data_IF_924536695114
#
_entry.id   IF_924536695114
#
_cell.length_a   1.000
_cell.length_b   1.000
_cell.length_c   1.000
_cell.angle_alpha   90.00
_cell.angle_beta   90.00
_cell.angle_gamma   90.00
#
_symmetry.space_group_name_H-M   'P 1'
#
loop_
_entity.id
_entity.type
_entity.pdbx_description
1 polymer ?
#
# COMPACT_ATOMS: atom_id res chain seq x y z
N UNK A 1 8.57 -0.03 -22.89
CA UNK A 1 7.76 1.27 -22.66
C UNK A 1 8.03 1.65 -20.94
N UNK A 2 8.44 2.32 -20.81
CA UNK A 2 8.82 2.50 -19.32
C UNK A 2 7.86 3.81 -17.99
N UNK A 3 8.00 3.03 -17.18
CA UNK A 3 6.74 3.82 -16.03
C UNK A 3 5.44 3.70 -16.03
N UNK A 4 4.53 2.90 -15.00
CA UNK A 4 3.70 3.17 -14.94
C UNK A 4 3.31 4.68 -14.10
N UNK A 5 2.43 5.66 -15.04
CA UNK A 5 1.89 6.88 -14.71
C UNK A 5 0.73 5.98 -13.00
N UNK A 6 0.76 7.06 -12.32
CA UNK A 6 -0.22 7.68 -12.10
C UNK A 6 -0.54 8.24 -10.30
N UNK A 7 0.84 8.68 -9.42
CA UNK A 7 0.51 9.47 -8.52
C UNK A 7 1.52 11.04 -9.45
N UNK A 8 0.15 11.43 -9.48
CA UNK A 8 0.90 13.26 -10.66
C UNK A 8 1.45 13.81 -9.03
N UNK A 9 1.69 13.62 -8.09
CA UNK A 9 2.97 14.23 -7.56
C UNK A 9 3.22 13.24 -6.40
N UNK A 10 4.82 12.75 -6.45
CA UNK A 10 5.68 12.19 -5.88
C UNK A 10 5.46 12.29 -3.96
N UNK A 11 5.71 13.50 -4.04
CA UNK A 11 6.03 14.28 -2.73
C UNK A 11 4.41 13.78 -1.65
N UNK A 12 3.59 13.75 -2.51
CA UNK A 12 2.00 13.83 -1.68
C UNK A 12 1.95 12.38 -1.45
N UNK A 13 2.15 11.51 -2.47
CA UNK A 13 2.73 10.09 -2.44
C UNK A 13 3.00 9.61 -0.95
N UNK A 14 4.54 10.01 -0.86
CA UNK A 14 5.37 9.89 0.12
C UNK A 14 4.76 10.61 1.62
N UNK A 15 4.30 11.75 1.50
CA UNK A 15 3.94 12.12 3.12
C UNK A 15 2.01 11.39 3.54
N UNK A 16 1.52 10.73 2.37
CA UNK A 16 0.57 9.99 2.62
C UNK A 16 0.48 8.40 3.15
N UNK A 17 2.08 8.19 2.84
CA UNK A 17 2.73 6.74 3.07
C UNK A 17 3.25 6.86 4.14
N UNK A 18 3.50 7.77 4.87
CA UNK A 18 4.11 8.11 6.13
C UNK A 18 3.41 8.58 7.39
N UNK A 19 2.38 9.23 6.89
CA UNK A 19 0.80 9.17 7.49
C UNK A 19 0.32 7.78 7.77
N UNK A 20 0.55 7.06 6.93
CA UNK A 20 0.10 5.33 7.28
C UNK A 20 0.50 4.51 7.93
N UNK A 21 2.09 5.30 8.08
CA UNK A 21 3.22 4.30 8.96
C UNK A 21 3.07 5.04 10.44
N UNK A 22 3.03 6.08 10.43
CA UNK A 22 2.29 6.88 11.77
C UNK A 22 1.10 6.29 12.02
N UNK A 23 0.19 6.48 11.44
CA UNK A 23 -1.32 5.56 12.22
C UNK A 23 -1.25 4.15 12.08
N UNK A 24 -0.34 3.45 11.74
CA UNK A 24 -0.66 1.54 11.53
C UNK A 24 0.61 1.64 13.40
N UNK A 25 1.83 2.21 13.67
CA UNK A 25 2.60 2.81 14.40
C UNK A 25 1.69 3.12 15.83
N UNK A 26 1.05 4.16 15.56
CA UNK A 26 0.22 4.60 17.16
C UNK A 26 -0.79 3.25 16.90
N UNK A 27 -1.25 2.27 16.44
CA UNK A 27 -2.43 1.34 16.63
C UNK A 27 -1.47 0.07 17.52
N UNK A 28 -0.04 -0.24 17.27
CA UNK A 28 0.76 -0.63 17.79
C UNK A 28 1.47 -1.47 16.82
N UNK A 29 1.22 -1.25 14.98
CA UNK A 29 1.78 -2.48 14.35
C UNK A 29 3.27 -1.85 14.56
N UNK A 30 4.09 -2.53 14.26
CA UNK A 30 5.96 -2.38 13.92
C UNK A 30 5.73 -2.44 12.41
N UNK A 31 5.51 -1.30 11.65
CA UNK A 31 5.52 -0.75 10.16
C UNK A 31 6.76 -0.32 10.16
N UNK A 32 6.79 0.30 8.99
CA UNK A 32 8.13 1.06 7.99
C UNK A 32 7.82 1.25 6.43
N UNK A 33 7.53 2.98 6.50
CA UNK A 33 7.72 3.34 4.81
C UNK A 33 8.85 2.32 3.85
N UNK A 34 8.28 1.85 2.89
CA UNK A 34 9.29 1.99 1.58
C UNK A 34 10.52 2.82 1.70
N UNK A 35 11.36 2.69 1.20
CA UNK A 35 12.52 3.26 1.10
C UNK A 35 12.48 4.46 0.00
N UNK A 36 12.77 5.84 0.02
CA UNK A 36 12.80 6.67 -0.66
C UNK A 36 14.09 7.01 -1.37
N UNK A 37 14.21 6.57 -2.53
CA UNK A 37 15.48 6.63 -3.37
C UNK A 37 16.10 8.29 -3.96
N UNK A 38 16.61 8.59 -3.75
CA UNK A 38 17.32 10.00 -4.01
C UNK A 38 17.54 9.53 -5.62
N UNK A 39 18.06 8.78 -5.99
CA UNK A 39 18.61 8.22 -7.50
C UNK A 39 17.82 7.20 -8.24
N UNK A 40 17.59 7.35 -9.70
CA UNK A 40 16.67 6.46 -10.17
C UNK A 40 17.78 4.52 -10.04
N UNK A 41 19.07 4.90 -9.92
CA UNK A 41 20.17 3.91 -10.06
C UNK A 41 19.80 2.83 -9.03
N UNK A 42 19.65 3.44 -7.50
CA UNK A 42 19.64 2.90 -6.51
C UNK A 42 18.23 2.36 -5.88
N UNK A 43 17.13 2.14 -6.77
CA UNK A 43 15.52 2.05 -7.19
C UNK A 43 15.56 0.65 -7.78
N UNK A 44 16.39 0.27 -8.86
CA UNK A 44 16.34 -0.41 -10.08
C UNK A 44 16.57 -2.23 -9.56
N UNK A 45 17.01 -2.80 -8.10
CA UNK A 45 17.53 -3.86 -7.63
C UNK A 45 16.79 -4.97 -7.48
N UNK A 46 15.74 -3.92 -6.51
CA UNK A 46 14.63 -4.75 -5.05
C UNK A 46 13.14 -4.04 -4.73
N UNK A 47 14.04 -2.01 -5.22
CA UNK A 47 12.29 -1.89 -4.72
C UNK A 47 11.14 -1.95 -5.40
N UNK A 48 10.92 -1.80 -6.58
CA UNK A 48 10.02 -1.65 -7.39
C UNK A 48 9.14 -2.14 -6.90
N UNK A 49 9.06 -3.25 -6.68
CA UNK A 49 7.89 -4.04 -6.46
C UNK A 49 7.83 -4.19 -4.93
N UNK A 50 8.50 -3.82 -3.99
CA UNK A 50 8.02 -3.85 -2.20
C UNK A 50 6.64 -2.99 -2.38
N UNK A 51 5.91 -3.08 -0.91
CA UNK A 51 4.94 -2.82 -0.52
C UNK A 51 5.13 -1.67 -0.36
N UNK A 52 4.48 -0.33 -0.32
CA UNK A 52 4.69 1.13 0.14
C UNK A 52 4.66 1.03 1.59
N UNK A 53 3.86 0.00 2.51
CA UNK A 53 3.74 -0.03 4.28
C UNK A 53 4.60 -1.47 4.18
N UNK A 54 5.64 -1.84 4.88
CA UNK A 54 6.46 -3.05 4.95
C UNK A 54 5.85 -3.20 6.81
N UNK A 55 6.48 -4.65 7.03
CA UNK A 55 5.90 -4.90 8.41
C UNK A 55 4.42 -5.30 8.72
N UNK A 56 3.38 -5.29 7.72
CA UNK A 56 2.48 -6.06 8.15
C UNK A 56 2.29 -7.08 7.59
N UNK A 57 1.88 -7.86 8.78
CA UNK A 57 2.10 -9.84 8.57
C UNK A 57 0.98 -10.28 7.41
N UNK A 58 1.80 -11.10 6.38
CA UNK A 58 0.97 -11.01 4.95
C UNK A 58 0.11 -10.46 3.98
N UNK A 59 0.20 -9.23 3.92
CA UNK A 59 -0.55 -8.38 3.28
C UNK A 59 0.50 -7.56 2.63
N UNK A 60 0.32 -7.28 1.51
CA UNK A 60 1.19 -6.11 0.59
C UNK A 60 0.19 -4.93 0.30
N UNK A 61 0.48 -3.86 1.35
CA UNK A 61 -0.07 -2.85 1.46
C UNK A 61 0.35 -1.54 -0.01
N UNK A 62 -0.22 -1.33 -1.05
CA UNK A 62 -0.03 -0.10 -1.82
C UNK A 62 -1.03 0.94 -1.21
N UNK A 63 -0.31 2.07 -1.96
CA UNK A 63 -1.10 3.71 -1.24
C UNK A 63 -1.27 4.43 -2.35
N UNK A 64 -2.33 4.83 -2.99
CA UNK A 64 -2.67 5.63 -3.85
C UNK A 64 -3.06 6.92 -3.27
N UNK A 65 -2.41 8.00 -3.67
CA UNK A 65 -2.69 9.45 -3.15
C UNK A 65 -3.38 10.43 -4.46
N UNK A 66 -3.71 9.42 -5.25
CA UNK A 66 -5.01 10.17 -6.57
C UNK A 66 -6.06 10.55 -6.30
N UNK A 67 -6.09 11.71 -7.33
CA UNK A 67 -7.49 12.35 -6.80
C UNK A 67 -8.51 11.69 -7.70
N UNK A 68 -8.11 11.02 -8.98
CA UNK A 68 -9.36 10.11 -9.88
C UNK A 68 -9.03 8.59 -9.32
N UNK A 69 -9.42 8.29 -8.76
CA UNK A 69 -9.26 6.63 -8.47
C UNK A 69 -9.15 5.30 -9.35
N UNK A 70 -8.94 5.00 -9.59
CA UNK A 70 -8.71 3.44 -10.97
C UNK A 70 -8.74 2.08 -9.37
N UNK A 71 -9.34 2.38 -9.12
CA UNK A 71 -9.48 1.43 -7.77
C UNK A 71 -9.05 -0.30 -8.19
N UNK A 72 -9.94 -0.66 -9.40
CA UNK A 72 -9.91 -1.90 -9.88
C UNK A 72 -8.45 -1.90 -10.48
N UNK A 73 -8.05 -1.13 -10.86
CA UNK A 73 -6.74 -1.16 -11.68
C UNK A 73 -5.62 -1.36 -11.02
N UNK A 74 -5.87 -0.09 -9.76
CA UNK A 74 -4.71 -0.18 -8.52
C UNK A 74 -4.53 -1.56 -7.88
N UNK A 75 -5.61 -2.08 -7.78
CA UNK A 75 -5.91 -3.10 -6.74
C UNK A 75 -5.06 -4.97 -7.88
N UNK A 76 -5.35 -4.78 -8.99
CA UNK A 76 -4.97 -5.83 -9.62
C UNK A 76 -3.69 -5.70 -9.67
N UNK A 77 -2.78 -4.54 -9.89
CA UNK A 77 -1.68 -4.01 -10.01
C UNK A 77 -0.81 -4.33 -8.62
N UNK A 78 -1.69 -4.12 -7.22
CA UNK A 78 -0.90 -4.46 -5.88
C UNK A 78 -1.29 -6.41 -5.81
N UNK A 79 -2.06 -6.62 -6.44
CA UNK A 79 -2.39 -8.04 -6.70
C UNK A 79 -0.81 -8.94 -7.01
N UNK A 80 -0.62 -8.56 -8.28
CA UNK A 80 0.38 -8.56 -9.14
C UNK A 80 2.08 -8.56 -8.14
N UNK A 81 1.65 -7.48 -7.55
CA UNK A 81 3.27 -7.48 -6.96
C UNK A 81 2.95 -8.20 -5.49
N UNK A 82 2.07 -8.18 -4.88
CA UNK A 82 1.51 -8.90 -3.78
C UNK A 82 1.83 -10.73 -4.17
N UNK A 83 1.86 -11.66 -5.50
CA UNK A 83 2.22 -12.67 -6.04
C UNK A 83 3.18 -12.70 -6.31
N UNK A 84 4.25 -11.80 -6.71
CA UNK A 84 5.81 -11.88 -6.75
C UNK A 84 6.53 -11.43 -5.46
N UNK A 85 5.95 -10.70 -4.44
CA UNK A 85 6.74 -10.88 -3.27
C UNK A 85 6.30 -12.23 -2.37
N UNK A 86 5.34 -12.78 -2.26
CA UNK A 86 4.94 -14.17 -1.78
C UNK A 86 3.85 -13.96 -1.05
N UNK A 87 2.82 -12.62 -1.05
CA UNK A 87 1.78 -12.38 0.17
C UNK A 87 0.65 -13.06 -0.48
N UNK A 88 0.25 -12.69 0.79
CA UNK A 88 -1.29 -13.82 0.69
C UNK A 88 -2.05 -12.69 0.63
N UNK A 89 -2.25 -11.47 1.05
CA UNK A 89 -2.99 -10.18 0.68
C UNK A 89 -2.81 -9.41 0.17
N UNK A 90 -3.30 -8.72 -1.15
CA UNK A 90 -2.98 -7.40 -1.52
C UNK A 90 -3.79 -6.61 -1.18
N UNK A 91 -3.63 -5.32 -0.79
CA UNK A 91 -4.73 -4.23 -0.26
C UNK A 91 -3.91 -2.87 -1.12
N UNK A 92 -5.14 -2.17 -0.90
CA UNK A 92 -5.05 -0.50 -1.93
C UNK A 92 -5.68 0.19 -0.67
N UNK A 93 -4.79 1.42 0.21
CA UNK A 93 -5.10 2.44 0.55
C UNK A 93 -5.58 3.45 0.02
N UNK A 94 -7.11 4.18 -0.24
CA UNK A 94 -7.29 5.14 -0.92
C UNK A 94 -7.47 6.23 0.67
N UNK A 95 -6.40 7.58 -0.08
CA UNK A 95 -6.23 8.52 0.84
C UNK A 95 -7.63 9.64 0.45
N UNK A 96 -7.73 10.21 1.69
CA UNK A 96 -9.03 10.90 1.17
C UNK A 96 -8.65 12.25 1.94
N UNK A 97 -7.91 12.92 0.85
CA UNK A 97 -7.41 14.31 1.10
C UNK A 97 -8.06 15.46 1.94
N UNK A 98 -9.37 15.31 2.33
CA UNK A 98 -9.51 16.63 3.07
C UNK A 98 -10.05 15.89 4.62
N UNK A 99 -9.59 14.45 4.58
CA UNK A 99 -10.07 13.88 6.14
C UNK A 99 -8.95 13.15 7.12
N UNK A 100 -9.04 13.31 8.13
CA UNK A 100 -7.87 12.39 8.57
C UNK A 100 -7.42 10.74 8.05
N UNK A 101 -6.00 10.62 8.47
CA UNK A 101 -5.85 9.46 8.10
C UNK A 101 -5.96 8.28 8.17
N UNK A 102 -7.08 8.57 9.56
CA UNK A 102 -7.94 7.42 10.28
C UNK A 102 -8.91 7.11 9.29
N UNK A 103 -9.68 7.98 8.59
CA UNK A 103 -10.67 8.22 7.81
C UNK A 103 -10.21 7.60 6.28
N UNK A 104 -8.95 7.36 6.03
CA UNK A 104 -8.88 6.38 4.44
C UNK A 104 -9.28 5.05 4.74
N UNK A 105 -10.02 4.63 3.37
CA UNK A 105 -9.92 3.62 3.25
C UNK A 105 -8.97 1.96 2.81
N UNK A 106 -9.08 1.11 3.54
CA UNK A 106 -8.69 -0.04 2.35
C UNK A 106 -9.20 -0.72 1.93
N UNK A 107 -9.07 -1.24 0.49
CA UNK A 107 -9.64 -1.96 -0.24
C UNK A 107 -8.93 -3.24 -0.74
N UNK A 108 -9.41 -4.28 -0.58
CA UNK A 108 -9.06 -5.66 -0.85
C UNK A 108 -10.36 -6.43 -2.04
N UNK A 109 -9.80 -7.43 -2.32
CA UNK A 109 -10.88 -8.65 -3.15
C UNK A 109 -11.51 -8.98 -2.15
N UNK A 110 -12.68 -9.60 -2.61
CA UNK A 110 -13.87 -10.53 -1.82
C UNK A 110 -12.71 -11.77 -1.35
N UNK A 111 -12.20 -12.23 -1.89
CA UNK A 111 -11.09 -13.56 -1.53
C UNK A 111 -10.05 -13.09 -1.03
N UNK A 112 -9.62 -12.06 -0.57
CA UNK A 112 -8.84 -11.24 0.36
C UNK A 112 -9.34 -11.32 1.70
N UNK A 113 -10.27 -10.48 1.90
CA UNK A 113 -11.31 -10.48 2.59
C UNK A 113 -11.51 -11.54 3.50
N UNK A 114 -12.21 -12.28 2.88
CA UNK A 114 -12.39 -13.87 3.28
C UNK A 114 -11.57 -14.94 3.83
N UNK A 115 -10.44 -14.51 3.56
CA UNK A 115 -8.72 -14.81 4.23
C UNK A 115 -8.35 -13.92 5.52
N UNK A 116 -8.44 -12.63 5.40
CA UNK A 116 -8.77 -12.02 7.03
C UNK A 116 -9.09 -12.35 7.73
N UNK A 117 -10.56 -12.32 7.24
CA UNK A 117 -11.61 -12.78 8.78
C UNK A 117 -11.40 -14.28 9.36
N UNK A 118 -10.83 -15.01 8.25
CA UNK A 118 -10.07 -16.44 8.64
C UNK A 118 -9.23 -16.83 9.57
N UNK A 119 -8.52 -15.38 9.64
CA UNK A 119 -6.71 -15.27 10.26
C UNK A 119 -7.16 -14.67 11.24
N UNK A 120 -8.49 -13.92 11.43
CA UNK A 120 -8.84 -12.90 12.73
C UNK A 120 -9.62 -14.26 13.68
N UNK A 121 -8.64 -14.56 14.63
CA UNK A 121 -9.29 -15.17 15.63
C UNK A 121 -10.80 -14.91 16.01
N UNK A 122 -12.16 -15.17 16.84
CA UNK A 122 -13.10 -14.66 16.90
C UNK A 122 -12.84 -13.91 18.34
N UNK A 123 -13.45 -12.91 18.65
CA UNK A 123 -13.46 -12.52 20.25
C UNK A 123 -13.94 -13.26 21.26
#
# INVERSE_FOLDING_TARGET
MPAAIGNANPSVHHAVRELTVGYLRAEGFDVSAKRHHARLSDALADDMLAPDVEGIPGVHLAVTSRLRHRLSGDLDAARRAADINGTSVAAVLQWRAERPIADAYVLVSLADFARLVRATPPP
#
